data_IF_129090804888
#
_entry.id   IF_129090804888
#
_cell.length_a   1.000
_cell.length_b   1.000
_cell.length_c   1.000
_cell.angle_alpha   90.00
_cell.angle_beta   90.00
_cell.angle_gamma   90.00
#
_symmetry.space_group_name_H-M   'P 1'
#
loop_
_entity.id
_entity.type
_entity.pdbx_description
1 polymer ?
#
# COMPACT_ATOMS: atom_id res chain seq x y z
N UNK A 1 -3.03 16.10 -25.10
CA UNK A 1 -4.16 15.35 -24.59
C UNK A 1 -2.90 14.30 -23.69
N UNK A 2 -3.10 14.13 -22.36
CA UNK A 2 -2.15 13.37 -21.82
C UNK A 2 -3.16 12.04 -22.15
N UNK A 3 -2.45 10.92 -22.39
CA UNK A 3 -3.16 9.74 -22.63
C UNK A 3 -3.11 8.92 -21.73
N UNK A 4 -4.77 8.73 -21.16
CA UNK A 4 -4.79 7.96 -19.64
C UNK A 4 -4.74 7.17 -19.71
N UNK A 5 -3.98 5.90 -19.09
CA UNK A 5 -3.97 4.47 -19.27
C UNK A 5 -4.90 3.73 -18.11
N UNK A 6 -5.91 2.90 -18.74
CA UNK A 6 -6.76 2.35 -17.91
C UNK A 6 -6.38 0.64 -18.08
N UNK A 7 -6.82 0.51 -16.36
CA UNK A 7 -6.39 -0.96 -15.54
C UNK A 7 -7.33 -1.51 -16.44
N UNK A 8 -7.74 -2.70 -16.74
CA UNK A 8 -9.49 -3.26 -17.30
C UNK A 8 -8.85 -4.73 -16.97
N UNK A 9 -9.95 -5.59 -17.01
CA UNK A 9 -9.98 -7.03 -16.78
C UNK A 9 -9.46 -7.50 -18.25
N UNK A 10 -8.56 -8.46 -18.69
CA UNK A 10 -8.31 -9.43 -19.78
C UNK A 10 -9.28 -9.90 -20.23
N UNK A 11 -9.37 -9.80 -21.70
CA UNK A 11 -10.90 -10.64 -22.30
C UNK A 11 -9.40 -11.32 -23.24
N UNK A 12 -10.52 -12.38 -24.09
CA UNK A 12 -9.73 -13.49 -24.61
C UNK A 12 -9.27 -12.52 -25.94
N UNK A 13 -9.73 -11.37 -26.57
CA UNK A 13 -9.69 -10.51 -27.47
C UNK A 13 -7.97 -10.17 -27.01
N UNK A 14 -7.53 -10.14 -26.01
CA UNK A 14 -6.30 -9.23 -25.61
C UNK A 14 -5.35 -10.26 -25.77
N UNK A 15 -5.21 -11.97 -26.16
CA UNK A 15 -4.46 -13.00 -26.11
C UNK A 15 -3.42 -12.78 -26.71
N UNK A 16 -3.62 -12.81 -27.90
CA UNK A 16 -2.37 -11.91 -28.99
C UNK A 16 -1.47 -10.82 -28.65
N UNK A 17 -2.01 -10.08 -27.72
CA UNK A 17 -1.76 -8.91 -28.32
C UNK A 17 -0.68 -8.97 -26.48
N UNK A 18 -1.35 -9.95 -25.25
CA UNK A 18 -0.23 -10.50 -24.36
C UNK A 18 0.51 -11.19 -24.47
N UNK A 19 0.22 -12.44 -25.44
CA UNK A 19 1.52 -12.72 -25.76
C UNK A 19 2.91 -12.09 -26.21
N UNK A 20 2.75 -11.11 -27.22
CA UNK A 20 3.81 -10.70 -27.88
C UNK A 20 4.09 -9.58 -26.87
N UNK A 21 3.35 -9.39 -26.50
CA UNK A 21 4.16 -8.02 -25.50
C UNK A 21 4.59 -9.21 -24.03
N UNK A 22 4.48 -10.16 -23.12
CA UNK A 22 5.36 -10.63 -22.58
C UNK A 22 6.24 -11.24 -23.23
N UNK A 23 6.66 -11.94 -24.82
CA UNK A 23 7.54 -12.58 -25.45
C UNK A 23 8.86 -11.34 -25.70
N UNK A 24 8.42 -9.81 -26.29
CA UNK A 24 9.25 -9.02 -25.90
C UNK A 24 9.56 -8.37 -24.52
N UNK A 25 8.93 -8.43 -23.69
CA UNK A 25 9.32 -7.93 -22.25
C UNK A 25 9.90 -9.15 -21.41
N UNK A 26 10.22 -10.47 -22.04
CA UNK A 26 10.52 -11.61 -21.09
C UNK A 26 12.16 -11.88 -21.20
N UNK A 27 12.31 -11.60 -23.05
CA UNK A 27 13.49 -11.78 -23.47
C UNK A 27 14.25 -10.66 -22.87
N UNK A 28 14.01 -9.23 -23.14
CA UNK A 28 14.91 -8.33 -22.33
C UNK A 28 15.38 -8.36 -20.92
N UNK A 29 13.77 -8.65 -20.02
CA UNK A 29 14.05 -9.06 -18.33
C UNK A 29 15.30 -9.76 -18.21
N UNK A 30 15.18 -11.09 -18.98
CA UNK A 30 15.93 -12.53 -18.91
C UNK A 30 16.96 -13.02 -19.96
N UNK A 31 17.72 -12.36 -20.45
CA UNK A 31 19.03 -12.22 -21.83
C UNK A 31 19.80 -13.22 -20.97
N UNK A 32 19.86 -13.93 -20.07
CA UNK A 32 20.41 -15.01 -19.52
C UNK A 32 19.78 -16.38 -19.41
N UNK A 33 18.24 -16.58 -19.84
CA UNK A 33 17.49 -17.96 -20.14
C UNK A 33 17.72 -17.80 -21.69
N UNK A 34 18.14 -19.18 -22.15
CA UNK A 34 18.07 -19.66 -23.60
C UNK A 34 16.33 -20.29 -23.82
N UNK A 35 16.07 -19.39 -25.07
CA UNK A 35 14.87 -19.20 -25.67
C UNK A 35 13.82 -18.83 -24.92
N UNK A 36 13.91 -17.85 -23.60
CA UNK A 36 13.07 -17.04 -23.25
C UNK A 36 11.83 -16.53 -24.04
N UNK A 37 11.12 -16.27 -23.94
CA UNK A 37 9.83 -15.58 -24.56
C UNK A 37 9.44 -16.51 -26.08
N UNK A 38 9.93 -17.61 -26.26
CA UNK A 38 9.86 -18.38 -27.32
C UNK A 38 9.37 -19.62 -26.96
N UNK A 39 8.97 -20.81 -28.23
CA UNK A 39 8.66 -21.69 -28.18
C UNK A 39 7.39 -22.63 -27.13
N UNK A 40 8.04 -23.46 -26.37
CA UNK A 40 7.13 -24.45 -25.02
C UNK A 40 6.84 -22.74 -24.13
N UNK A 41 7.75 -21.86 -23.64
CA UNK A 41 7.90 -21.56 -22.56
C UNK A 41 6.19 -20.21 -22.72
N UNK A 42 6.31 -19.40 -24.24
CA UNK A 42 5.46 -19.04 -24.67
C UNK A 42 4.20 -19.56 -24.89
N UNK A 43 4.39 -20.86 -25.04
CA UNK A 43 3.19 -21.91 -25.03
C UNK A 43 2.00 -21.93 -23.23
N UNK A 44 3.70 -22.11 -22.65
CA UNK A 44 3.04 -22.25 -21.28
C UNK A 44 2.29 -20.99 -20.79
N UNK A 45 2.68 -20.13 -20.52
CA UNK A 45 2.44 -19.12 -20.20
C UNK A 45 1.10 -18.69 -20.69
N UNK A 46 0.64 -19.23 -22.34
CA UNK A 46 -0.46 -19.25 -23.10
C UNK A 46 -1.77 -19.92 -22.30
N UNK A 47 -1.29 -21.37 -22.27
CA UNK A 47 -1.97 -22.48 -21.43
C UNK A 47 -2.25 -22.70 -19.99
N UNK A 48 -1.51 -22.26 -19.36
CA UNK A 48 -1.28 -22.44 -17.88
C UNK A 48 -1.30 -20.96 -17.50
N UNK A 49 -0.84 -19.95 -17.42
CA UNK A 49 -1.03 -18.83 -16.60
C UNK A 49 -2.06 -18.02 -17.17
N UNK A 50 -2.25 -18.05 -18.54
CA UNK A 50 -3.46 -17.20 -18.61
C UNK A 50 -5.24 -17.82 -18.00
N UNK A 51 -5.04 -18.76 -18.17
CA UNK A 51 -6.18 -19.43 -18.17
C UNK A 51 -6.08 -19.82 -16.50
N UNK A 52 -4.96 -20.34 -15.80
CA UNK A 52 -5.03 -20.35 -14.19
C UNK A 52 -4.89 -18.86 -13.48
N UNK A 53 -4.40 -17.83 -13.94
CA UNK A 53 -4.49 -16.79 -12.93
C UNK A 53 -5.60 -15.68 -13.27
N UNK A 54 -5.93 -14.81 -11.83
CA UNK A 54 -6.60 -13.47 -12.25
C UNK A 54 -5.80 -12.90 -13.62
N UNK A 55 -5.81 -12.54 -14.22
CA UNK A 55 -5.84 -11.66 -15.15
C UNK A 55 -5.85 -10.00 -15.38
N UNK A 56 -5.37 -9.25 -15.54
CA UNK A 56 -5.49 -7.71 -15.86
C UNK A 56 -4.51 -7.09 -16.51
N UNK A 57 -4.83 -6.30 -17.91
CA UNK A 57 -4.45 -5.52 -18.76
C UNK A 57 -4.27 -3.95 -18.26
N UNK A 58 -3.39 -2.91 -18.59
CA UNK A 58 -3.00 -1.94 -19.10
C UNK A 58 -3.19 -1.63 -20.43
N UNK A 59 -4.32 -0.92 -20.19
CA UNK A 59 -4.57 -0.13 -21.80
C UNK A 59 -4.02 1.33 -22.07
N UNK A 60 -3.62 1.47 -23.40
CA UNK A 60 -3.55 3.26 -23.87
C UNK A 60 -3.71 3.15 -24.89
N UNK A 61 -4.72 4.43 -25.39
CA UNK A 61 -4.77 4.45 -26.68
C UNK A 61 -5.28 3.33 -27.53
N UNK A 62 -6.58 2.65 -26.68
CA UNK A 62 -6.23 1.14 -27.77
C UNK A 62 -5.73 0.18 -27.24
N UNK A 63 -4.37 0.09 -27.33
CA UNK A 63 -3.31 -0.53 -27.31
C UNK A 63 -2.75 -0.90 -25.77
N UNK A 64 -2.80 -2.68 -25.50
CA UNK A 64 -2.19 -2.94 -24.53
C UNK A 64 -0.75 -3.02 -24.32
N UNK A 65 -0.29 -2.31 -22.97
CA UNK A 65 0.88 -1.92 -22.89
C UNK A 65 1.41 -2.43 -21.77
N UNK A 66 0.36 -3.13 -20.72
CA UNK A 66 0.96 -3.91 -19.70
C UNK A 66 -0.03 -5.27 -19.18
N UNK A 67 0.69 -6.25 -18.39
CA UNK A 67 -0.17 -7.16 -17.76
C UNK A 67 -0.08 -7.73 -16.41
N UNK A 68 -0.99 -7.79 -16.01
CA UNK A 68 -0.83 -8.57 -14.62
C UNK A 68 -1.29 -9.32 -14.60
N UNK A 69 -0.86 -10.64 -14.05
CA UNK A 69 -1.38 -11.87 -13.29
C UNK A 69 -1.00 -12.13 -12.09
N UNK A 70 -2.55 -12.58 -11.70
CA UNK A 70 -2.14 -12.82 -10.20
C UNK A 70 -2.69 -14.10 -9.90
N UNK A 71 -2.18 -14.86 -8.92
CA UNK A 71 -2.56 -16.46 -7.99
C UNK A 71 -3.13 -15.98 -7.05
N UNK A 72 -3.79 -17.21 -6.94
CA UNK A 72 -4.64 -17.25 -5.80
C UNK A 72 -3.71 -17.76 -4.64
N UNK A 73 -3.94 -17.94 -2.92
CA UNK A 73 -3.45 -18.24 -2.11
C UNK A 73 -2.29 -18.04 -1.75
N UNK A 74 -1.96 -16.80 -1.50
CA UNK A 74 -0.44 -16.20 -1.39
C UNK A 74 -0.05 -16.56 0.69
N UNK A 75 0.56 -17.17 0.58
CA UNK A 75 1.48 -17.03 1.86
C UNK A 75 0.84 -15.98 2.62
N UNK A 76 -0.08 -15.81 4.08
CA UNK A 76 -0.18 -14.55 5.09
C UNK A 76 -1.66 -13.87 4.61
N UNK A 77 -2.33 -14.63 3.35
CA UNK A 77 -3.59 -13.74 3.26
C UNK A 77 -3.65 -12.58 2.55
N UNK A 78 -2.52 -12.53 1.78
CA UNK A 78 -2.67 -12.08 0.13
C UNK A 78 -1.99 -12.50 -1.45
N UNK A 79 -2.21 -11.97 -2.15
CA UNK A 79 -1.96 -12.68 -3.50
C UNK A 79 -0.51 -12.85 -4.30
N UNK A 80 -0.08 -13.73 -4.84
CA UNK A 80 0.93 -13.83 -5.78
C UNK A 80 1.05 -13.06 -6.80
N UNK A 81 1.61 -12.57 -7.41
CA UNK A 81 1.79 -11.82 -8.65
C UNK A 81 3.14 -13.17 -9.40
N UNK A 82 1.96 -13.82 -10.40
CA UNK A 82 3.33 -14.71 -11.10
C UNK A 82 3.24 -14.13 -12.47
N UNK A 83 3.08 -13.69 -12.74
CA UNK A 83 3.50 -12.21 -13.99
C UNK A 83 2.77 -10.74 -13.99
N UNK A 84 4.02 -9.99 -14.27
CA UNK A 84 4.21 -8.58 -14.54
C UNK A 84 4.80 -8.07 -15.55
N UNK A 85 4.42 -7.30 -16.61
CA UNK A 85 5.18 -7.15 -17.84
C UNK A 85 4.59 -6.19 -18.52
N UNK A 86 5.74 -4.90 -18.75
CA UNK A 86 5.24 -4.13 -19.34
C UNK A 86 5.95 -3.90 -20.85
N UNK A 87 5.38 -3.21 -21.66
CA UNK A 87 5.61 -3.19 -23.14
C UNK A 87 7.10 -2.53 -23.14
N UNK A 88 8.25 -2.87 -23.80
CA UNK A 88 9.34 -1.65 -23.54
C UNK A 88 9.76 -0.76 -23.26
N UNK A 89 8.96 -0.01 -24.97
CA UNK A 89 8.53 0.90 -25.17
C UNK A 89 7.51 1.98 -24.41
N UNK A 90 7.26 1.34 -23.09
CA UNK A 90 5.88 2.13 -22.47
C UNK A 90 6.47 1.95 -20.60
N UNK A 91 8.00 1.52 -20.50
CA UNK A 91 8.57 1.42 -19.82
C UNK A 91 9.24 2.91 -18.84
N UNK A 92 9.23 2.96 -17.58
CA UNK A 92 9.50 4.47 -17.22
C UNK A 92 8.25 5.35 -16.84
N UNK A 93 7.28 4.79 -17.66
CA UNK A 93 6.53 5.68 -17.49
C UNK A 93 5.31 5.35 -15.59
N UNK A 94 5.55 4.77 -15.19
CA UNK A 94 4.95 4.47 -13.75
C UNK A 94 4.10 3.31 -14.35
N UNK A 95 3.45 2.51 -15.16
CA UNK A 95 2.46 1.61 -15.91
C UNK A 95 2.83 0.54 -14.53
N UNK A 96 4.29 -0.20 -14.61
CA UNK A 96 4.05 -1.36 -13.75
C UNK A 96 3.43 -0.79 -12.00
N UNK A 97 3.78 0.38 -11.89
CA UNK A 97 3.37 0.52 -10.33
C UNK A 97 2.21 0.90 -10.22
N UNK A 98 1.43 1.09 -11.39
CA UNK A 98 -0.03 1.44 -11.28
C UNK A 98 -0.67 0.18 -11.37
N UNK A 99 -0.38 -0.88 -12.31
CA UNK A 99 -1.04 -2.46 -11.59
C UNK A 99 -0.09 -3.13 -10.72
N UNK A 100 0.71 -2.58 -10.29
CA UNK A 100 1.16 -3.32 -8.26
C UNK A 100 0.35 -2.52 -7.81
N UNK A 101 -0.09 -1.06 -7.83
CA UNK A 101 -0.99 -0.62 -6.59
C UNK A 101 -2.35 -1.22 -6.95
N UNK A 102 -2.37 -1.18 -8.21
CA UNK A 102 -3.86 -1.83 -8.46
C UNK A 102 -4.81 -3.25 -7.49
N UNK A 103 -2.91 -4.50 -7.67
CA UNK A 103 -2.98 -5.33 -6.76
C UNK A 103 -3.24 -5.47 -5.50
N UNK A 104 -2.39 -4.10 -4.99
CA UNK A 104 -2.20 -3.99 -3.79
C UNK A 104 -3.47 -3.50 -2.80
N UNK A 105 -4.22 -2.39 -3.94
CA UNK A 105 -5.60 -1.76 -3.40
C UNK A 105 -6.56 -3.18 -3.13
N UNK A 106 -6.85 -4.12 -3.82
CA UNK A 106 -7.88 -5.08 -4.02
C UNK A 106 -7.23 -6.14 -3.08
N UNK A 107 -5.52 -6.66 -2.87
CA UNK A 107 -5.48 -7.71 -2.25
C UNK A 107 -4.30 -7.32 -1.06
N UNK A 108 -4.36 -6.40 -0.96
CA UNK A 108 -3.22 -6.02 0.45
C UNK A 108 -1.95 -5.80 0.19
N UNK A 109 -1.20 -7.33 0.74
CA UNK A 109 -0.12 -7.95 0.85
C UNK A 109 -0.04 -8.54 -0.46
N UNK A 110 1.30 -8.84 -1.08
CA UNK A 110 1.36 -9.16 -2.16
C UNK A 110 2.99 -10.30 -2.24
N UNK A 111 2.92 -10.92 -2.90
CA UNK A 111 4.84 -11.48 -2.82
C UNK A 111 4.55 -12.09 -4.28
N UNK A 112 6.22 -12.12 -4.78
CA UNK A 112 5.98 -12.58 -6.23
C UNK A 112 7.81 -12.92 -6.35
N UNK A 113 8.37 -14.05 -7.21
CA UNK A 113 9.24 -14.55 -7.39
C UNK A 113 9.96 -13.13 -8.45
N UNK A 114 11.39 -13.05 -7.90
CA UNK A 114 12.18 -12.46 -9.37
C UNK A 114 13.31 -13.06 -9.73
N UNK A 115 14.11 -12.96 -10.66
CA UNK A 115 15.36 -13.73 -10.69
C UNK A 115 16.05 -12.97 -10.30
N UNK A 116 17.58 -13.50 -9.71
CA UNK A 116 18.44 -12.94 -8.81
C UNK A 116 19.16 -11.88 -9.94
N UNK A 117 19.14 -12.34 -11.21
CA UNK A 117 19.84 -11.40 -12.31
C UNK A 117 19.11 -10.42 -13.07
N UNK A 118 17.97 -10.33 -12.81
CA UNK A 118 17.04 -9.50 -13.28
C UNK A 118 17.26 -8.51 -12.14
N UNK A 119 17.97 -7.59 -12.25
CA UNK A 119 18.82 -6.54 -11.40
C UNK A 119 17.80 -5.80 -11.45
N UNK A 120 17.04 -5.21 -12.82
CA UNK A 120 15.96 -4.00 -12.75
C UNK A 120 14.65 -4.42 -12.23
N UNK A 121 14.19 -5.72 -12.10
CA UNK A 121 12.78 -5.68 -12.04
C UNK A 121 13.17 -6.01 -10.38
N UNK A 122 14.60 -6.31 -9.47
CA UNK A 122 14.96 -6.77 -8.39
C UNK A 122 14.54 -4.51 -7.73
N UNK A 123 15.59 -3.74 -8.33
CA UNK A 123 15.20 -2.20 -8.22
C UNK A 123 13.66 -1.78 -8.06
N UNK A 124 13.27 -2.28 -9.14
CA UNK A 124 11.37 -2.02 -9.74
C UNK A 124 11.03 -2.43 -8.29
N UNK A 125 10.70 -3.60 -7.75
CA UNK A 125 9.95 -4.59 -6.71
C UNK A 125 10.83 -3.32 -5.15
N UNK A 126 11.93 -3.36 -4.81
CA UNK A 126 12.32 -2.79 -3.77
C UNK A 126 11.89 -1.24 -3.72
N UNK A 127 12.16 -0.24 -4.99
CA UNK A 127 11.22 0.69 -5.13
C UNK A 127 9.64 1.49 -4.36
N UNK A 128 9.17 -0.33 -4.65
CA UNK A 128 7.81 -0.53 -4.05
C UNK A 128 7.46 -1.00 -2.71
N UNK A 129 8.35 -1.24 -2.29
CA UNK A 129 8.69 -1.68 -0.91
C UNK A 129 8.55 -2.65 -0.75
N UNK A 130 8.98 -3.51 -1.48
CA UNK A 130 9.19 -5.13 -1.15
C UNK A 130 10.28 -5.59 -0.98
N UNK A 131 10.31 -6.89 0.21
CA UNK A 131 11.37 -7.07 0.90
C UNK A 131 11.63 -8.50 0.72
N UNK A 132 13.11 -8.69 0.41
CA UNK A 132 13.01 -10.26 0.24
C UNK A 132 12.73 -11.09 1.66
N UNK A 133 12.23 -12.08 1.19
CA UNK A 133 11.80 -13.26 2.35
C UNK A 133 12.05 -14.68 2.00
N UNK A 134 12.82 -14.95 1.03
CA UNK A 134 13.53 -16.07 0.79
C UNK A 134 14.54 -16.52 -0.59
N UNK A 135 15.22 -17.59 -0.78
CA UNK A 135 15.60 -17.75 -2.03
C UNK A 135 15.76 -19.26 -2.72
N UNK A 136 15.73 -19.22 -3.58
CA UNK A 136 15.63 -20.96 -4.05
C UNK A 136 16.48 -20.81 -5.50
N UNK A 137 16.79 -21.96 -5.97
CA UNK A 137 17.22 -22.29 -7.45
C UNK A 137 15.59 -22.84 -8.41
N UNK A 138 15.34 -21.83 -9.20
CA UNK A 138 14.43 -22.39 -10.26
C UNK A 138 14.61 -23.76 -11.16
N UNK A 139 13.86 -24.98 -10.73
CA UNK A 139 14.11 -25.89 -11.01
C UNK A 139 14.50 -26.12 -12.69
N UNK A 140 13.61 -25.43 -13.25
CA UNK A 140 13.24 -25.27 -14.96
C UNK A 140 14.69 -24.74 -15.35
N UNK A 141 14.78 -23.58 -14.74
CA UNK A 141 16.54 -22.74 -15.48
C UNK A 141 17.28 -23.14 -15.25
N UNK A 142 17.73 -23.22 -13.68
CA UNK A 142 18.53 -23.55 -12.96
C UNK A 142 19.15 -22.47 -12.48
N UNK A 143 18.37 -21.36 -12.50
CA UNK A 143 18.90 -19.95 -11.81
C UNK A 143 18.16 -19.25 -10.53
N UNK A 144 18.50 -18.88 -9.81
CA UNK A 144 18.36 -18.43 -8.31
C UNK A 144 17.12 -17.15 -8.82
N UNK A 145 16.11 -17.75 -7.72
CA UNK A 145 14.81 -16.88 -7.86
C UNK A 145 15.19 -16.41 -6.35
N UNK A 146 14.89 -14.83 -6.58
CA UNK A 146 14.12 -14.35 -5.04
C UNK A 146 12.62 -14.08 -4.72
N UNK A 147 12.56 -14.56 -3.65
CA UNK A 147 11.10 -14.36 -2.71
C UNK A 147 10.63 -12.76 -2.50
N UNK A 148 10.20 -12.28 -2.58
CA UNK A 148 9.94 -10.96 -2.27
C UNK A 148 8.73 -10.81 -2.11
N UNK A 149 8.30 -9.96 -1.23
CA UNK A 149 6.98 -9.63 -0.44
C UNK A 149 6.74 -7.97 0.06
N UNK A 150 5.56 -7.65 -0.42
CA UNK A 150 5.08 -6.13 0.50
C UNK A 150 3.57 -6.90 1.26
N UNK A 151 4.26 -6.22 2.86
CA UNK A 151 3.23 -6.49 3.39
C UNK A 151 2.32 -5.14 2.91
N UNK A 152 0.71 -5.93 3.47
CA UNK A 152 -0.29 -4.70 3.55
C UNK A 152 -0.27 -3.73 4.65
N UNK A 153 -0.56 -2.11 3.81
CA UNK A 153 -0.98 -1.44 4.88
C UNK A 153 -0.80 -1.57 6.17
N UNK A 154 -0.07 -0.83 7.38
CA UNK A 154 -1.28 -0.75 8.50
C UNK A 154 -2.34 0.43 8.45
N UNK A 155 -3.64 -0.51 9.04
CA UNK A 155 -4.83 0.31 8.90
C UNK A 155 -4.72 0.80 10.26
N UNK A 156 -5.44 2.21 10.27
CA UNK A 156 -5.49 2.93 11.32
C UNK A 156 -6.32 3.62 11.57
N UNK A 157 -7.07 4.00 12.04
CA UNK A 157 -7.97 5.23 12.57
C UNK A 157 -7.70 6.42 13.70
N UNK A 158 -7.63 7.31 13.57
CA UNK A 158 -7.08 8.32 13.88
C UNK A 158 -7.80 9.88 14.22
N UNK A 159 -8.76 10.44 15.33
CA UNK A 159 -8.82 11.60 15.93
C UNK A 159 -8.15 13.09 15.81
N UNK A 160 -8.87 13.83 14.96
CA UNK A 160 -8.23 15.26 14.43
C UNK A 160 -9.15 15.98 15.69
N UNK A 161 -8.71 15.90 16.36
CA UNK A 161 -9.52 16.94 17.50
C UNK A 161 -8.46 18.82 17.84
N UNK A 162 -8.86 19.39 17.09
CA UNK A 162 -8.20 20.54 17.37
C UNK A 162 -8.78 22.08 18.07
N UNK A 163 -8.26 22.34 19.59
CA UNK A 163 -8.40 23.83 20.09
C UNK A 163 -7.69 24.95 20.22
N UNK A 164 -8.28 25.88 20.19
CA UNK A 164 -7.38 26.92 19.80
C UNK A 164 -6.26 26.93 19.53
N UNK A 165 -6.90 26.50 17.89
CA UNK A 165 -5.03 26.26 16.87
C UNK A 165 -4.46 25.02 16.95
N UNK A 166 -4.46 24.48 17.86
CA UNK A 166 -3.59 22.97 18.98
C UNK A 166 -4.42 21.85 18.16
N UNK A 167 -3.50 20.97 17.77
CA UNK A 167 -3.97 19.48 17.75
C UNK A 167 -3.74 18.29 19.20
N UNK A 168 -4.82 17.83 19.53
CA UNK A 168 -4.57 16.93 20.39
C UNK A 168 -3.72 15.43 20.16
N UNK A 169 -2.71 15.10 20.94
CA UNK A 169 -1.79 14.08 20.76
C UNK A 169 -1.40 13.55 21.77
N UNK A 170 -1.45 12.06 22.52
CA UNK A 170 -1.22 11.35 22.96
C UNK A 170 0.13 10.83 23.21
N UNK A 171 0.82 10.28 24.19
CA UNK A 171 1.87 9.65 24.08
C UNK A 171 1.80 8.23 24.89
N UNK A 172 2.07 6.98 24.44
CA UNK A 172 2.10 5.82 25.07
C UNK A 172 3.33 5.49 26.12
N UNK A 173 3.18 4.77 27.08
CA UNK A 173 3.82 4.73 28.18
C UNK A 173 5.52 4.18 27.49
N UNK A 174 6.53 4.42 28.34
CA UNK A 174 7.46 3.77 27.78
C UNK A 174 8.15 4.55 25.99
N UNK A 175 7.78 5.27 25.72
CA UNK A 175 7.67 6.04 24.46
C UNK A 175 8.00 7.71 24.60
N UNK A 176 8.55 8.04 23.48
CA UNK A 176 9.01 9.66 23.88
C UNK A 176 8.39 10.22 22.48
N UNK A 177 7.76 9.66 22.02
CA UNK A 177 7.19 9.94 20.46
C UNK A 177 5.84 10.37 20.93
N UNK A 178 4.97 11.54 20.14
CA UNK A 178 3.18 11.39 20.39
C UNK A 178 2.79 11.48 19.20
N UNK A 179 1.87 10.81 19.51
CA UNK A 179 0.60 10.16 18.14
C UNK A 179 -0.94 10.80 18.28
N UNK A 180 -1.45 10.66 17.38
CA UNK A 180 -2.80 11.33 17.20
C UNK A 180 -3.79 10.06 18.23
N UNK A 181 -4.84 10.41 19.02
CA UNK A 181 -5.36 10.15 19.32
C UNK A 181 -6.33 8.83 18.73
N UNK A 182 -6.21 7.45 18.77
CA UNK A 182 -6.49 6.81 17.79
C UNK A 182 -5.97 5.24 17.93
N UNK A 183 -6.45 4.10 17.28
CA UNK A 183 -5.27 2.95 17.07
C UNK A 183 -5.90 2.09 16.01
N UNK A 184 -5.58 0.69 16.16
CA UNK A 184 -5.61 -0.53 14.77
C UNK A 184 -7.48 -0.54 14.95
N UNK A 185 -7.83 -1.03 13.68
CA UNK A 185 -9.22 -1.78 13.50
C UNK A 185 -8.66 -2.99 14.45
N UNK A 186 -10.06 -3.24 15.03
CA UNK A 186 -10.33 -5.27 14.98
C UNK A 186 -11.20 -5.35 14.59
N UNK A 187 -11.10 -6.91 14.26
CA UNK A 187 -11.99 -8.11 13.74
C UNK A 187 -13.61 -7.72 13.51
N UNK A 188 -14.17 -7.16 12.39
CA UNK A 188 -15.42 -6.85 12.31
C UNK A 188 -16.21 -5.35 12.53
N UNK A 189 -15.29 -4.60 12.96
CA UNK A 189 -15.60 -2.72 13.34
C UNK A 189 -15.78 -2.19 11.64
N UNK A 190 -16.30 -1.32 11.94
CA UNK A 190 -16.46 -0.29 10.99
C UNK A 190 -15.01 0.97 11.91
N UNK A 191 -14.18 1.82 10.78
CA UNK A 191 -13.62 3.05 10.77
C UNK A 191 -14.41 3.95 11.94
N UNK A 192 -15.36 4.11 12.19
CA UNK A 192 -16.25 4.87 13.34
C UNK A 192 -16.10 4.08 14.56
N UNK A 193 -16.47 3.25 14.47
CA UNK A 193 -16.41 2.34 15.80
C UNK A 193 -15.07 2.03 16.43
N UNK A 194 -14.08 1.44 15.43
CA UNK A 194 -13.19 1.70 15.78
C UNK A 194 -12.55 3.01 16.49
N UNK A 195 -12.89 4.14 15.99
CA UNK A 195 -11.97 5.20 16.67
C UNK A 195 -13.09 5.64 18.09
N UNK A 196 -14.12 4.93 17.96
CA UNK A 196 -15.00 5.26 19.05
C UNK A 196 -14.28 4.26 20.48
N UNK A 197 -14.17 3.49 19.87
CA UNK A 197 -13.54 2.38 20.81
C UNK A 197 -12.05 3.01 21.71
N UNK A 198 -11.08 3.29 20.73
CA UNK A 198 -9.89 3.55 20.87
C UNK A 198 -9.80 4.92 21.77
N UNK A 199 -10.61 5.66 21.09
CA UNK A 199 -11.14 7.12 22.50
C UNK A 199 -11.53 6.68 23.89
N UNK A 200 -12.49 5.67 23.97
CA UNK A 200 -13.01 5.04 24.87
C UNK A 200 -11.67 4.97 25.57
N UNK A 201 -11.20 4.39 25.33
CA UNK A 201 -9.82 2.77 25.78
C UNK A 201 -8.75 3.80 26.59
N UNK A 202 -8.09 5.19 25.52
CA UNK A 202 -7.20 5.58 25.31
C UNK A 202 -7.37 6.92 26.01
N UNK A 203 -8.49 7.47 26.39
CA UNK A 203 -8.84 9.15 26.41
C UNK A 203 -9.78 8.87 27.47
N UNK A 204 -10.40 7.81 27.55
CA UNK A 204 -11.86 7.80 28.75
C UNK A 204 -13.02 8.19 27.62
N UNK A 205 -12.77 9.00 26.61
CA UNK A 205 -13.87 9.81 26.10
C UNK A 205 -15.18 8.75 25.38
N UNK A 206 -16.33 8.80 25.73
CA UNK A 206 -17.31 8.02 25.37
C UNK A 206 -18.02 9.43 24.00
N UNK A 207 -17.50 8.97 22.79
CA UNK A 207 -17.90 9.43 21.68
C UNK A 207 -18.81 8.41 20.55
N UNK A 208 -19.81 8.83 20.50
CA UNK A 208 -20.62 8.04 19.65
C UNK A 208 -20.37 8.18 18.41
N UNK A 209 -20.25 7.29 17.47
CA UNK A 209 -19.80 6.40 16.41
C UNK A 209 -20.20 7.36 15.56
N UNK A 210 -21.63 7.68 15.42
CA UNK A 210 -22.32 8.55 14.50
C UNK A 210 -21.76 10.38 14.49
N UNK A 211 -21.35 10.93 15.58
CA UNK A 211 -20.99 12.06 16.00
C UNK A 211 -19.43 11.88 14.89
N UNK A 212 -18.81 10.75 14.63
CA UNK A 212 -17.66 10.97 14.19
C UNK A 212 -17.68 10.77 12.58
N UNK A 213 -17.05 12.58 11.63
CA UNK A 213 -17.29 12.71 10.51
C UNK A 213 -15.71 12.29 9.75
N UNK A 214 -15.46 11.54 8.70
CA UNK A 214 -14.70 10.96 7.76
C UNK A 214 -13.87 12.39 7.76
N UNK A 215 -12.39 12.95 7.73
CA UNK A 215 -12.25 14.16 6.91
C UNK A 215 -11.24 14.04 5.71
N UNK A 216 -10.17 12.80 5.83
CA UNK A 216 -9.65 12.42 4.84
C UNK A 216 -8.64 11.27 5.40
N UNK A 217 -8.13 11.03 4.05
CA UNK A 217 -6.99 9.19 4.52
C UNK A 217 -5.71 10.08 4.60
N UNK A 218 -4.48 9.51 5.32
CA UNK A 218 -3.01 10.09 5.41
C UNK A 218 -2.48 8.55 4.80
N UNK A 219 -1.48 8.61 4.17
CA UNK A 219 -0.40 7.67 3.42
C UNK A 219 0.90 7.96 3.68
N UNK A 220 1.26 7.17 4.98
CA UNK A 220 2.85 7.13 5.49
C UNK A 220 3.77 5.84 5.21
N UNK A 221 5.01 5.86 6.09
CA UNK A 221 5.39 4.82 6.84
C UNK A 221 4.69 4.45 8.23
N UNK A 222 4.69 3.55 8.82
CA UNK A 222 4.50 2.92 10.25
C UNK A 222 5.56 4.01 10.91
N UNK A 223 5.43 4.59 11.49
CA UNK A 223 6.82 4.87 12.61
C UNK A 223 7.05 3.73 13.57
N UNK A 224 8.20 2.87 13.35
CA UNK A 224 8.82 2.14 14.43
C UNK A 224 8.34 0.83 13.83
N UNK A 225 7.57 0.49 12.26
CA UNK A 225 7.41 -0.75 11.70
C UNK A 225 7.90 -1.52 10.57
N UNK A 226 9.41 -1.22 10.90
CA UNK A 226 10.09 -1.51 9.75
C UNK A 226 9.68 -0.96 8.54
N UNK A 227 9.46 0.00 7.90
CA UNK A 227 9.19 0.44 6.67
C UNK A 227 7.68 0.25 6.35
N UNK A 228 6.89 -0.59 7.13
CA UNK A 228 5.68 -1.16 6.63
C UNK A 228 4.68 0.21 6.32
N UNK A 229 4.08 0.47 5.02
CA UNK A 229 3.14 1.27 5.08
C UNK A 229 1.91 1.44 5.85
N UNK A 230 1.32 2.48 5.82
CA UNK A 230 0.51 3.25 7.08
C UNK A 230 -0.48 3.72 6.17
N UNK A 231 -1.73 3.52 6.29
CA UNK A 231 -3.27 4.04 5.98
C UNK A 231 -4.07 4.43 7.00
N UNK A 232 -3.92 5.95 7.37
CA UNK A 232 -4.57 6.43 8.16
C UNK A 232 -5.43 6.92 8.02
N UNK A 233 -6.88 6.66 8.46
CA UNK A 233 -8.38 7.03 7.76
C UNK A 233 -8.65 8.63 9.38
N UNK A 234 -8.15 9.60 9.01
CA UNK A 234 -8.50 10.92 10.22
C UNK A 234 -10.22 11.23 9.99
N UNK A 235 -10.99 11.02 11.33
CA UNK A 235 -11.76 11.75 11.37
C UNK A 235 -12.09 13.24 12.15
N UNK A 236 -12.80 13.52 12.06
CA UNK A 236 -13.01 15.02 13.31
C UNK A 236 -14.55 14.84 13.78
N UNK A 237 -15.21 15.69 14.69
CA UNK A 237 -16.52 15.56 15.09
C UNK A 237 -16.37 15.44 16.76
N UNK A 238 -17.63 14.66 16.85
CA UNK A 238 -17.83 14.73 18.98
C UNK A 238 -17.74 16.23 18.99
N UNK A 239 -17.93 16.05 20.99
CA UNK A 239 -17.77 17.17 21.73
C UNK A 239 -16.69 18.00 21.27
N UNK A 240 -16.83 19.34 21.32
CA UNK A 240 -15.47 20.20 21.68
C UNK A 240 -14.47 20.76 23.38
N UNK A 241 -15.99 21.04 23.76
CA UNK A 241 -15.09 21.01 25.60
C UNK A 241 -15.22 19.24 26.33
N UNK A 242 -14.05 18.41 25.88
CA UNK A 242 -13.53 17.50 26.29
C UNK A 242 -12.51 17.31 27.79
N UNK A 243 -12.95 16.61 28.11
CA UNK A 243 -11.90 16.43 29.51
C UNK A 243 -10.99 14.83 29.57
N UNK A 244 -10.08 15.13 28.57
CA UNK A 244 -9.45 13.26 28.15
C UNK A 244 -9.13 13.20 29.99
N UNK A 245 -9.11 11.81 30.48
CA UNK A 245 -8.39 10.75 30.94
C UNK A 245 -7.63 9.68 30.31
N UNK A 246 -6.07 9.97 30.71
CA UNK A 246 -5.81 8.93 30.14
C UNK A 246 -5.73 7.64 30.56
N UNK A 247 -5.64 6.46 29.79
CA UNK A 247 -6.17 5.13 29.80
C UNK A 247 -4.65 4.18 29.99
N UNK A 248 -4.93 3.44 30.53
CA UNK A 248 -3.93 2.41 30.61
C UNK A 248 -2.61 2.39 29.86
N UNK A 249 -2.63 2.60 28.60
CA UNK A 249 -1.70 2.69 27.64
C UNK A 249 -0.57 4.63 27.78
N UNK A 250 -1.98 5.45 27.87
CA UNK A 250 -1.56 6.72 27.46
C UNK A 250 -0.66 7.07 28.69
N UNK A 251 0.50 7.73 28.47
CA UNK A 251 1.50 8.24 29.59
C UNK A 251 0.90 9.61 29.79
N UNK A 252 0.35 10.45 28.67
CA UNK A 252 -0.09 11.78 28.74
C UNK A 252 -0.49 12.39 27.42
N UNK A 253 -1.37 13.28 27.63
CA UNK A 253 -1.80 13.69 26.59
C UNK A 253 -0.88 15.51 26.55
N UNK A 254 -1.02 16.05 25.44
CA UNK A 254 -0.77 16.97 24.79
C UNK A 254 -1.05 17.92 23.97
N UNK A 255 -1.40 19.30 23.75
CA UNK A 255 -1.96 20.13 22.61
C UNK A 255 -1.00 20.97 21.40
N UNK A 256 -0.73 20.18 20.91
CA UNK A 256 0.70 21.30 19.97
C UNK A 256 -0.24 21.95 19.08
N UNK A 257 0.86 23.21 18.63
CA UNK A 257 0.69 23.93 17.48
C UNK A 257 1.82 23.24 16.25
N UNK A 258 1.36 23.70 15.19
CA UNK A 258 2.15 23.04 13.81
C UNK A 258 3.99 22.48 14.15
N UNK A 259 4.71 23.75 14.89
CA UNK A 259 5.96 24.05 14.73
C UNK A 259 6.28 22.39 16.18
N UNK A 260 5.21 22.59 16.91
CA UNK A 260 5.51 21.43 18.37
C UNK A 260 5.50 20.29 17.48
N UNK A 261 4.16 20.38 16.40
CA UNK A 261 4.09 18.93 16.26
C UNK A 261 5.01 18.40 15.33
N UNK A 262 5.99 19.23 14.71
CA UNK A 262 6.70 18.20 13.97
C UNK A 262 7.97 18.22 14.83
N UNK A 263 8.07 18.67 15.88
CA UNK A 263 9.49 18.08 16.69
C UNK A 263 8.89 17.03 17.20
N UNK A 264 7.84 16.75 18.31
CA UNK A 264 7.27 16.09 19.21
C UNK A 264 6.37 14.64 18.93
N UNK A 265 5.58 14.76 17.34
CA UNK A 265 5.36 13.79 17.25
C UNK A 265 5.25 12.84 15.68
N UNK A 266 4.83 11.75 15.59
CA UNK A 266 5.26 10.80 14.35
C UNK A 266 5.16 11.14 13.05
N UNK A 267 6.19 10.87 12.10
CA UNK A 267 6.07 11.79 11.11
C UNK A 267 4.96 11.86 10.16
N UNK A 268 3.80 11.54 10.33
CA UNK A 268 2.49 11.43 9.92
C UNK A 268 1.96 12.33 10.45
N UNK A 269 2.26 13.25 11.70
CA UNK A 269 1.39 14.14 12.25
C UNK A 269 2.09 15.69 10.99
N UNK A 270 2.93 15.27 10.45
CA UNK A 270 3.45 16.41 9.27
C UNK A 270 2.45 16.85 8.22
N UNK A 271 1.62 15.32 7.31
CA UNK A 271 0.95 15.58 6.60
C UNK A 271 -0.46 15.87 7.07
N UNK A 272 -1.10 15.74 8.52
CA UNK A 272 -2.28 15.74 8.83
C UNK A 272 -2.24 17.69 9.37
N UNK A 273 -1.48 17.89 10.16
CA UNK A 273 -1.03 19.09 10.79
C UNK A 273 -0.90 20.63 9.09
N UNK A 274 -0.70 19.87 7.85
CA UNK A 274 -0.21 21.03 6.67
C UNK A 274 -1.84 21.06 6.29
N UNK A 275 -2.29 19.89 6.13
CA UNK A 275 -3.46 19.77 5.82
C UNK A 275 -4.95 20.79 6.44
N UNK A 276 -4.50 20.86 7.87
CA UNK A 276 -5.75 21.17 8.78
C UNK A 276 -5.46 22.66 8.66
N UNK A 277 -4.14 23.01 8.87
CA UNK A 277 -3.22 24.40 8.26
C UNK A 277 -3.58 25.16 6.81
N UNK A 278 -3.94 24.16 6.15
CA UNK A 278 -4.69 24.42 4.35
C UNK A 278 -6.14 24.87 4.68
N UNK A 279 -7.00 23.90 5.80
CA UNK A 279 -7.72 23.99 6.25
C UNK A 279 -8.85 25.65 7.11
N UNK A 280 -7.73 25.72 6.88
CA UNK A 280 -7.62 27.01 8.09
C UNK A 280 -8.15 26.61 9.63
N UNK A 281 -8.04 25.53 10.12
CA UNK A 281 -8.37 24.82 11.44
C UNK A 281 -7.26 24.77 12.45
N UNK A 282 -6.01 24.95 11.94
CA UNK A 282 -4.47 25.30 12.86
C UNK A 282 -3.89 26.24 12.23
N UNK A 283 -3.24 27.25 13.16
CA UNK A 283 -2.11 28.23 12.63
C UNK A 283 -1.15 27.41 11.96
N UNK A 284 -0.80 28.46 11.04
CA UNK A 284 0.47 28.12 10.06
C UNK A 284 1.54 28.09 10.65
#
# INVERSE_FOLDING_TARGET
>A
MSSHTVIRRYREADQDAVCDLWSRASRQAHPFIEGEGEGERARVLREVHLVQAENWVAERDGAVIGLLGLLGGGKDGGVEIGGLFVAPEAQGDGIGRELVEHAAARYGALTLEVFEENARGRRFYAGLGFTERGRRIDDRTGHPLITVAREAPLRSVSWLHVRDGRLLSVRTRGNDTFYLPGGKYEPGETARQALARELSEELGLRIPAEDLSEAFVVHDVAHGKNGRRLHMTCFTGGPQDIEPAPGREIAEYAWFDREESFVRCAPAHRQVVDRLVAQGRMTA
#
